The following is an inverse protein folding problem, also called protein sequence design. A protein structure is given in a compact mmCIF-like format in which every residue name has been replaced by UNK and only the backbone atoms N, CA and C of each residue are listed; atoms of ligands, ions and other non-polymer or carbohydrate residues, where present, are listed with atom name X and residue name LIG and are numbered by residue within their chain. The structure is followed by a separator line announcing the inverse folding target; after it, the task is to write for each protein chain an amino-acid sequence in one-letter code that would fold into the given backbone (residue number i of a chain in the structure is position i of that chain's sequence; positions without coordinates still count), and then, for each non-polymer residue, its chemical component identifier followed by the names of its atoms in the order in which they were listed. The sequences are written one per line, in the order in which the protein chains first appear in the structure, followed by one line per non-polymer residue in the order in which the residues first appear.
data_IF_405343826881
#
_entry.id   IF_405343826881
#
_cell.length_a   1.000
_cell.length_b   1.000
_cell.length_c   1.000
_cell.angle_alpha   90.00
_cell.angle_beta   90.00
_cell.angle_gamma   90.00
#
_symmetry.space_group_name_H-M   'P 1'
#
loop_
_entity.id
_entity.type
_entity.pdbx_description
1 polymer ?
#
# COMPACT_ATOMS: atom_id res chain seq x y z
N UNK A 1 14.45 2.14 -6.75
CA UNK A 1 14.52 2.12 -5.54
C UNK A 1 16.17 1.51 -5.06
N UNK A 2 16.54 2.46 -3.62
CA UNK A 2 17.38 1.90 -3.13
C UNK A 2 16.70 1.38 -1.23
N UNK A 3 17.70 0.12 -1.17
CA UNK A 3 17.49 -0.70 -0.34
C UNK A 3 18.11 0.22 0.66
N UNK A 4 17.93 0.61 1.98
CA UNK A 4 19.67 1.12 2.93
C UNK A 4 19.94 -0.54 3.35
N UNK A 5 21.21 -0.42 3.50
CA UNK A 5 22.50 -1.28 4.12
C UNK A 5 21.53 -2.26 5.28
N UNK A 6 21.28 -1.49 6.48
CA UNK A 6 20.98 -1.83 7.34
C UNK A 6 19.17 -2.42 7.70
N UNK A 7 18.22 -2.53 6.22
CA UNK A 7 17.19 -3.01 6.12
C UNK A 7 16.59 -4.24 5.59
N UNK A 8 16.80 -5.16 6.22
CA UNK A 8 17.34 -6.62 5.79
C UNK A 8 15.74 -7.50 5.29
N UNK A 9 14.86 -6.54 5.70
CA UNK A 9 13.45 -7.38 5.68
C UNK A 9 12.40 -6.12 5.30
N UNK A 10 12.78 -5.86 3.55
CA UNK A 10 12.09 -4.83 2.73
C UNK A 10 10.98 -5.37 2.01
N UNK A 11 9.67 -4.84 2.09
CA UNK A 11 8.82 -5.59 1.67
C UNK A 11 7.57 -4.33 0.57
N UNK A 12 7.20 -5.23 0.15
CA UNK A 12 6.31 -4.13 -0.92
C UNK A 12 4.99 -4.19 -1.07
N UNK A 13 4.02 -2.75 -1.48
CA UNK A 13 2.64 -2.84 -1.33
C UNK A 13 1.92 -1.92 -2.18
N UNK A 14 1.37 -2.99 -2.91
CA UNK A 14 0.76 -2.09 -4.27
C UNK A 14 -0.55 -1.31 -3.26
N UNK A 15 -0.81 -0.25 -3.30
CA UNK A 15 -1.90 0.59 -3.22
C UNK A 15 -2.60 1.64 -4.06
N UNK A 16 -3.92 2.01 -4.18
CA UNK A 16 -4.53 2.96 -4.76
C UNK A 16 -4.13 3.89 -4.05
N UNK A 17 -3.71 5.16 -5.13
CA UNK A 17 -3.89 6.16 -4.93
C UNK A 17 -4.98 7.34 -4.96
N UNK A 18 -5.85 8.20 -4.24
CA UNK A 18 -6.73 8.92 -4.36
C UNK A 18 -6.47 10.29 -4.27
N UNK A 19 -6.06 11.26 -5.59
CA UNK A 19 -5.61 12.51 -5.45
C UNK A 19 -6.91 13.36 -5.03
N UNK A 20 -6.59 14.11 -4.48
CA UNK A 20 -7.85 15.25 -3.78
C UNK A 20 -8.22 16.10 -4.87
N UNK A 21 -9.36 16.35 -5.53
CA UNK A 21 -9.77 17.52 -6.72
C UNK A 21 -9.81 19.29 -5.56
N UNK A 22 -10.68 18.58 -4.32
CA UNK A 22 -11.80 19.96 -3.59
C UNK A 22 -11.49 19.59 -1.75
N UNK A 23 -11.44 20.50 -1.28
CA UNK A 23 -11.34 20.54 0.06
C UNK A 23 -12.29 19.76 0.54
N UNK A 24 -11.61 18.38 1.79
CA UNK A 24 -12.71 17.68 2.26
C UNK A 24 -12.49 18.12 3.82
N UNK A 25 -13.58 18.79 4.36
CA UNK A 25 -14.03 19.19 5.39
C UNK A 25 -14.01 18.37 6.63
N UNK A 26 -14.21 18.52 7.90
CA UNK A 26 -14.76 17.63 8.70
C UNK A 26 -15.89 17.36 8.84
N UNK A 27 -16.02 16.46 9.63
CA UNK A 27 -17.75 15.29 9.32
C UNK A 27 -17.85 15.09 8.17
N UNK A 28 -17.41 15.20 7.23
CA UNK A 28 -18.01 15.34 5.45
C UNK A 28 -18.29 13.45 5.45
N UNK A 29 -19.39 13.38 4.90
CA UNK A 29 -19.95 11.71 4.78
C UNK A 29 -19.46 11.40 3.39
N UNK A 30 -18.79 10.97 2.42
CA UNK A 30 -18.25 10.41 0.91
C UNK A 30 -19.03 9.14 0.90
N UNK A 31 -20.10 9.30 0.39
CA UNK A 31 -20.26 8.15 -0.76
C UNK A 31 -19.62 7.84 -2.20
N UNK A 32 -20.11 6.82 -2.65
CA UNK A 32 -19.32 6.20 -3.89
C UNK A 32 -19.89 7.27 -4.75
N UNK A 33 -21.21 8.00 -4.60
CA UNK A 33 -21.56 8.69 -5.83
C UNK A 33 -21.37 10.25 -5.69
N UNK A 34 -21.21 11.07 -4.70
CA UNK A 34 -20.82 12.04 -3.95
C UNK A 34 -18.74 11.89 -4.00
N UNK A 35 -18.55 10.48 -4.58
CA UNK A 35 -17.34 10.71 -4.24
C UNK A 35 -16.40 11.56 -5.27
N UNK A 36 -16.59 11.68 -6.76
CA UNK A 36 -16.50 12.69 -7.61
C UNK A 36 -16.42 13.82 -7.35
N UNK A 37 -16.95 14.52 -6.47
CA UNK A 37 -16.53 16.10 -5.92
C UNK A 37 -15.33 16.13 -5.14
N UNK A 38 -14.78 15.18 -4.66
CA UNK A 38 -13.54 15.26 -3.69
C UNK A 38 -12.44 14.89 -4.43
N UNK A 39 -12.57 13.65 -5.08
CA UNK A 39 -11.45 13.27 -5.99
C UNK A 39 -11.29 13.29 -7.71
N UNK A 40 -9.97 14.24 -7.62
CA UNK A 40 -9.93 14.61 -8.96
C UNK A 40 -9.53 13.47 -9.94
N UNK A 41 -8.79 12.99 -9.54
CA UNK A 41 -7.85 11.62 -9.94
C UNK A 41 -7.19 10.42 -9.05
N UNK A 42 -6.69 9.26 -9.83
CA UNK A 42 -6.08 8.29 -9.07
C UNK A 42 -4.65 8.06 -9.84
N UNK A 43 -3.73 7.58 -8.58
CA UNK A 43 -2.60 7.09 -8.84
C UNK A 43 -2.18 5.63 -8.32
N UNK A 44 -1.21 5.02 -8.95
CA UNK A 44 -0.54 3.41 -8.57
C UNK A 44 0.58 3.90 -7.55
N UNK A 45 0.27 4.03 -6.15
CA UNK A 45 1.60 4.01 -5.19
C UNK A 45 2.16 2.46 -4.81
N UNK A 46 3.50 2.49 -4.78
CA UNK A 46 4.20 1.05 -3.63
C UNK A 46 4.25 1.72 -2.46
N UNK A 47 3.85 1.17 -1.21
CA UNK A 47 3.88 1.36 0.02
C UNK A 47 5.16 0.86 0.72
N UNK A 48 6.58 0.72 0.14
CA UNK A 48 7.55 -0.02 0.37
C UNK A 48 7.50 -0.10 1.81
N UNK A 49 8.13 -0.60 2.85
CA UNK A 49 8.22 -1.05 4.06
C UNK A 49 9.57 -1.92 4.56
N UNK A 50 10.00 -0.80 5.68
CA UNK A 50 11.22 -1.85 6.28
C UNK A 50 10.87 -2.64 7.43
N UNK A 51 10.61 -3.51 7.00
CA UNK A 51 10.02 -4.61 8.29
C UNK A 51 10.76 -4.47 9.34
N UNK A 52 11.63 -4.78 9.39
CA UNK A 52 12.97 -4.80 10.51
C UNK A 52 12.80 -3.61 10.94
N UNK A 53 12.82 -2.76 10.72
CA UNK A 53 12.63 -1.05 11.33
C UNK A 53 11.13 -1.23 12.17
N UNK A 54 9.96 -1.45 11.31
CA UNK A 54 8.72 -1.09 11.89
C UNK A 54 7.92 -1.96 12.60
N UNK A 55 8.54 -3.54 12.68
CA UNK A 55 7.84 -4.31 13.77
C UNK A 55 8.26 -3.90 15.03
N UNK A 56 9.66 -3.51 15.50
CA UNK A 56 9.64 -3.37 16.68
C UNK A 56 9.29 -2.16 17.37
N UNK A 57 9.15 -0.76 16.61
CA UNK A 57 8.87 0.67 16.92
C UNK A 57 7.34 0.86 17.39
N UNK A 58 6.87 -0.10 16.76
CA UNK A 58 5.11 0.27 17.22
C UNK A 58 4.52 1.92 16.56
N UNK A 59 5.66 2.04 15.56
CA UNK A 59 5.50 3.86 14.88
C UNK A 59 5.59 3.03 13.38
N UNK A 60 5.05 3.79 12.24
CA UNK A 60 5.28 3.48 10.94
C UNK A 60 6.80 4.43 9.72
N UNK A 61 6.57 5.93 10.38
CA UNK A 61 6.99 6.86 9.92
C UNK A 61 8.63 6.52 9.40
N UNK A 62 9.35 5.88 10.26
CA UNK A 62 10.63 5.58 9.91
C UNK A 62 11.09 4.50 8.69
N UNK A 63 10.21 3.57 8.68
CA UNK A 63 10.11 2.27 8.66
C UNK A 63 9.73 2.79 7.17
N UNK A 64 8.79 3.73 6.66
CA UNK A 64 8.59 3.84 5.33
C UNK A 64 8.57 5.05 4.70
N UNK A 65 9.35 5.71 5.23
CA UNK A 65 9.77 7.31 4.90
C UNK A 65 11.44 7.28 4.55
N UNK A 66 12.03 6.27 4.37
CA UNK A 66 13.62 6.04 3.64
C UNK A 66 13.63 6.47 2.17
N UNK A 67 14.58 7.18 1.50
CA UNK A 67 14.53 7.93 0.52
C UNK A 67 14.53 6.82 -0.69
N UNK A 68 13.31 7.11 -1.84
CA UNK A 68 12.98 6.65 -2.78
C UNK A 68 11.56 5.40 -2.34
N UNK A 69 11.38 5.03 -1.15
CA UNK A 69 10.25 4.64 -0.53
C UNK A 69 8.85 5.22 -1.37
N UNK A 70 7.75 4.46 -1.46
CA UNK A 70 6.32 4.88 -1.58
C UNK A 70 6.36 5.56 -2.95
N UNK A 71 7.08 5.20 -3.93
CA UNK A 71 7.10 5.79 -5.68
C UNK A 71 5.23 5.64 -5.89
N UNK A 72 5.58 6.96 -6.26
CA UNK A 72 4.01 6.74 -6.98
C UNK A 72 3.66 7.54 -8.51
N UNK A 73 2.68 6.84 -9.22
CA UNK A 73 2.85 6.91 -10.57
C UNK A 73 2.86 5.57 -11.56
N UNK A 74 3.29 5.16 -12.56
CA UNK A 74 3.39 6.23 -13.69
C UNK A 74 2.70 7.36 -14.10
N UNK A 75 1.48 7.11 -13.59
CA UNK A 75 0.20 8.08 -14.31
C UNK A 75 -0.36 9.19 -13.43
N UNK A 76 -0.92 9.96 -13.18
CA UNK A 76 -1.81 10.37 -12.93
C UNK A 76 -2.92 10.32 -13.82
N UNK A 77 -4.55 9.64 -13.52
CA UNK A 77 -5.43 9.81 -14.09
C UNK A 77 -6.29 10.09 -13.66
N UNK A 78 -6.77 11.44 -14.20
CA UNK A 78 -7.75 12.11 -13.84
C UNK A 78 -9.61 11.58 -14.66
N UNK A 79 -10.11 11.23 -13.73
CA UNK A 79 -11.73 10.96 -13.74
C UNK A 79 -12.90 11.62 -14.19
N UNK A 80 -13.52 11.47 -14.59
CA UNK A 80 -14.85 11.95 -14.51
C UNK A 80 -16.03 11.13 -14.36
N UNK A 81 -17.14 11.98 -13.78
CA UNK A 81 -18.57 11.33 -12.56
C UNK A 81 -18.97 10.00 -13.25
N UNK A 82 -18.46 9.80 -14.57
CA UNK A 82 -19.08 8.71 -14.91
C UNK A 82 -18.08 7.55 -15.02
N UNK A 83 -17.19 7.88 -14.91
CA UNK A 83 -16.03 6.77 -14.96
C UNK A 83 -15.73 6.65 -13.67
N UNK A 84 -16.03 7.09 -12.84
CA UNK A 84 -15.96 6.79 -11.40
C UNK A 84 -17.06 5.19 -10.61
N UNK A 85 -17.77 5.28 -11.68
CA UNK A 85 -18.72 4.08 -11.29
C UNK A 85 -17.89 2.86 -11.67
N UNK A 86 -16.94 2.97 -12.13
CA UNK A 86 -16.24 1.37 -12.04
C UNK A 86 -15.08 1.24 -11.37
N UNK A 87 -15.19 2.44 -10.32
CA UNK A 87 -14.10 2.02 -8.90
C UNK A 87 -13.90 1.12 -8.46
N UNK A 88 -14.87 -0.11 -8.36
CA UNK A 88 -15.17 -1.34 -7.60
C UNK A 88 -14.67 -2.40 -8.21
N UNK A 89 -14.31 -2.18 -9.52
CA UNK A 89 -14.11 -2.75 -10.69
C UNK A 89 -12.19 -2.95 -10.90
N UNK A 90 -11.85 -1.85 -10.22
CA UNK A 90 -10.38 -1.37 -10.33
C UNK A 90 -9.45 -2.66 -9.88
N UNK A 91 -8.45 -3.51 -10.60
CA UNK A 91 -8.01 -4.54 -10.32
C UNK A 91 -6.23 -3.91 -9.83
N UNK A 92 -6.02 -4.03 -8.57
CA UNK A 92 -4.44 -3.90 -8.21
C UNK A 92 -3.88 -5.42 -8.19
N UNK A 93 -2.69 -5.40 -9.27
CA UNK A 93 -2.03 -6.57 -9.43
C UNK A 93 -0.38 -5.94 -9.26
N UNK A 94 0.62 -6.98 -8.62
CA UNK A 94 1.67 -6.79 -7.91
C UNK A 94 2.37 -7.85 -8.30
N UNK A 95 3.66 -7.48 -9.16
CA UNK A 95 4.99 -8.62 -9.75
C UNK A 95 5.73 -8.54 -8.86
N UNK A 96 6.69 -9.46 -8.77
CA UNK A 96 8.55 -9.62 -8.07
C UNK A 96 8.89 -10.57 -9.04
N UNK A 97 9.79 -10.11 -10.27
CA UNK A 97 10.35 -10.78 -11.32
C UNK A 97 9.23 -11.94 -12.02
N UNK A 98 8.38 -11.30 -12.01
CA UNK A 98 7.20 -11.84 -13.34
C UNK A 98 6.39 -12.76 -12.52
N UNK A 99 6.79 -13.07 -11.26
CA UNK A 99 6.02 -13.68 -10.19
C UNK A 99 5.11 -12.94 -9.30
N UNK A 100 3.69 -13.14 -9.70
CA UNK A 100 2.38 -12.59 -9.09
C UNK A 100 2.38 -12.69 -7.37
N UNK A 101 2.27 -11.70 -6.65
CA UNK A 101 2.58 -11.53 -5.67
C UNK A 101 1.04 -10.95 -4.64
N UNK A 102 0.17 -10.09 -5.52
CA UNK A 102 -0.70 -9.40 -5.04
C UNK A 102 -1.72 -9.40 -6.33
N UNK A 103 -2.86 -9.55 -5.94
CA UNK A 103 -3.98 -9.86 -7.03
C UNK A 103 -5.50 -9.36 -6.61
N UNK A 104 -5.95 -8.62 -6.67
CA UNK A 104 -7.41 -8.28 -5.74
C UNK A 104 -8.00 -6.89 -6.22
N UNK A 105 -9.32 -6.74 -5.81
CA UNK A 105 -10.14 -5.83 -6.44
C UNK A 105 -9.95 -4.40 -5.68
N UNK A 106 -10.89 -3.23 -5.97
CA UNK A 106 -11.22 -2.49 -4.69
C UNK A 106 -12.35 -3.23 -4.07
N UNK A 107 -13.23 -3.89 -4.75
CA UNK A 107 -14.63 -4.70 -4.18
C UNK A 107 -13.92 -5.59 -2.58
N UNK A 108 -12.83 -6.37 -3.13
CA UNK A 108 -12.00 -7.36 -1.75
C UNK A 108 -11.49 -6.10 -0.89
N UNK A 109 -11.78 -4.47 -0.80
CA UNK A 109 -11.28 -3.98 0.11
C UNK A 109 -12.02 -4.06 1.43
N UNK A 110 -11.57 -3.92 2.61
CA UNK A 110 -12.18 -3.83 4.12
C UNK A 110 -12.60 -2.41 4.10
N UNK A 111 -11.99 -1.59 3.97
CA UNK A 111 -12.34 -0.18 3.54
C UNK A 111 -12.49 0.37 2.45
N UNK A 112 -13.73 0.63 1.64
CA UNK A 112 -13.58 0.94 0.28
C UNK A 112 -13.18 2.51 0.45
N UNK A 113 -12.67 3.26 -0.59
CA UNK A 113 -12.28 4.75 -0.94
C UNK A 113 -13.10 5.76 -0.24
N UNK A 114 -14.06 5.89 -0.43
CA UNK A 114 -15.26 6.74 0.01
C UNK A 114 -15.61 6.27 1.55
N UNK A 115 -15.45 4.89 2.18
CA UNK A 115 -15.59 5.20 3.56
C UNK A 115 -14.13 5.46 4.47
N UNK A 116 -13.18 5.34 2.96
CA UNK A 116 -11.94 5.72 3.87
C UNK A 116 -11.89 7.47 4.24
N UNK A 117 -12.52 8.14 2.92
CA UNK A 117 -12.19 8.98 3.50
C UNK A 117 -13.63 9.51 4.00
N UNK A 118 -14.78 9.11 4.53
CA UNK A 118 -15.43 9.46 5.94
C UNK A 118 -15.06 9.18 6.72
N UNK A 119 -13.87 7.90 6.86
CA UNK A 119 -13.43 7.65 8.29
C UNK A 119 -12.33 8.60 8.81
N UNK A 120 -11.20 9.41 7.62
CA UNK A 120 -10.29 10.05 7.94
C UNK A 120 -11.36 11.30 7.99
N UNK A 121 -11.78 12.04 7.71
CA UNK A 121 -13.15 13.29 7.64
C UNK A 121 -13.71 13.21 9.60
N UNK A 122 -13.80 12.09 9.91
CA UNK A 122 -13.89 12.35 11.54
C UNK A 122 -12.57 13.42 12.34
N UNK A 123 -11.47 13.27 11.54
CA UNK A 123 -10.57 14.17 12.48
C UNK A 123 -9.32 14.74 11.84
N UNK A 124 -9.64 14.36 10.73
CA UNK A 124 -8.26 15.06 9.65
C UNK A 124 -9.19 16.15 8.51
N UNK A 125 -9.15 17.14 8.11
CA UNK A 125 -9.60 18.04 7.13
C UNK A 125 -8.44 17.46 5.46
N UNK A 126 -8.90 17.46 5.15
CA UNK A 126 -7.87 17.03 3.04
C UNK A 126 -7.98 18.27 2.53
N UNK A 127 -7.26 18.79 1.87
CA UNK A 127 -7.14 20.41 0.99
C UNK A 127 -6.80 19.40 -0.68
N UNK A 128 -7.71 20.15 -1.33
CA UNK A 128 -7.28 20.28 -2.92
C UNK A 128 -5.83 19.46 -3.26
N UNK A 129 -5.37 18.96 -3.78
CA UNK A 129 -3.97 18.04 -3.99
C UNK A 129 -2.93 17.17 -3.16
N UNK A 130 -3.95 16.82 -1.87
CA UNK A 130 -3.62 15.75 -1.04
C UNK A 130 -3.69 14.34 -1.64
N UNK A 131 -3.06 14.17 -1.22
CA UNK A 131 -3.10 12.19 -1.65
C UNK A 131 -3.43 11.32 -0.88
N UNK A 132 -4.12 10.62 -0.94
CA UNK A 132 -4.59 9.32 -0.14
C UNK A 132 -4.21 8.26 -0.14
N UNK A 133 -3.44 7.35 0.61
CA UNK A 133 -3.10 5.90 -0.05
C UNK A 133 -3.77 4.92 0.42
N UNK A 134 -4.93 4.03 0.03
CA UNK A 134 -6.09 3.10 0.78
C UNK A 134 -5.56 2.59 1.43
N UNK A 135 -4.20 2.06 1.58
CA UNK A 135 -3.92 0.70 2.39
C UNK A 135 -4.17 -0.43 0.53
N UNK A 136 -3.54 -1.22 1.10
CA UNK A 136 -2.53 -2.49 0.69
C UNK A 136 -3.73 -3.57 0.34
N UNK A 137 -4.86 -4.35 -0.46
CA UNK A 137 -5.74 -5.30 -0.60
C UNK A 137 -5.37 -6.53 -0.08
N UNK A 138 -4.18 -6.71 0.71
CA UNK A 138 -3.18 -8.20 1.23
C UNK A 138 -2.37 -8.34 0.28
N UNK A 139 -1.72 -9.58 0.95
CA UNK A 139 -0.67 -10.05 0.42
C UNK A 139 0.74 -9.76 0.46
N UNK A 140 1.29 -8.87 1.39
CA UNK A 140 2.71 -8.83 2.01
C UNK A 140 3.39 -9.79 2.06
N UNK A 141 4.90 -9.50 1.84
CA UNK A 141 5.70 -10.82 2.44
C UNK A 141 5.28 -11.15 4.00
N UNK A 142 5.44 -9.74 4.66
CA UNK A 142 4.90 -10.53 5.80
C UNK A 142 4.05 -10.77 6.41
N UNK A 143 3.80 -12.59 7.10
CA UNK A 143 2.58 -12.77 7.29
C UNK A 143 2.91 -12.84 8.74
N UNK A 144 1.25 -12.76 9.36
CA UNK A 144 0.96 -12.65 10.96
C UNK A 144 1.57 -14.26 11.07
N UNK A 145 2.31 -14.73 12.52
CA UNK A 145 2.48 -15.87 12.84
C UNK A 145 1.00 -16.59 13.10
N UNK A 146 0.98 -18.34 12.53
CA UNK A 146 -0.31 -18.46 13.71
C UNK A 146 -0.60 -18.63 15.30
N UNK A 147 -1.91 -18.28 15.65
CA UNK A 147 -2.53 -17.67 16.86
C UNK A 147 -1.43 -18.56 18.15
N UNK A 148 -1.01 -19.93 17.80
CA UNK A 148 -0.96 -20.89 19.01
C UNK A 148 0.74 -20.40 18.98
N UNK A 149 1.33 -19.98 17.68
CA UNK A 149 2.96 -19.20 17.79
C UNK A 149 2.56 -18.35 18.72
N UNK A 150 1.96 -17.52 18.34
CA UNK A 150 1.79 -15.94 18.71
C UNK A 150 1.12 -16.21 20.29
N UNK A 151 0.48 -16.68 20.98
CA UNK A 151 0.39 -16.86 22.41
C UNK A 151 1.57 -17.93 22.93
N UNK A 152 2.53 -18.34 22.75
CA UNK A 152 3.97 -18.97 23.09
C UNK A 152 4.81 -17.65 22.91
N UNK A 153 4.93 -17.28 21.90
CA UNK A 153 5.79 -16.23 21.74
C UNK A 153 5.39 -14.62 22.85
N UNK A 154 4.06 -14.37 23.27
CA UNK A 154 3.94 -13.51 24.29
C UNK A 154 4.59 -13.76 25.85
N UNK A 155 5.05 -14.82 26.09
CA UNK A 155 5.76 -15.78 27.39
C UNK A 155 7.19 -14.97 27.09
N UNK A 156 7.56 -14.89 26.18
CA UNK A 156 9.23 -14.12 25.83
C UNK A 156 9.12 -12.94 25.94
N UNK A 157 10.78 -12.51 27.27
CA UNK A 157 11.33 -11.20 26.94
C UNK A 157 11.11 -10.57 25.41
N UNK A 158 10.44 -9.43 25.53
CA UNK A 158 10.58 -8.65 24.03
C UNK A 158 11.63 -8.61 22.88
N UNK A 159 12.71 -8.81 22.96
CA UNK A 159 14.27 -9.01 22.50
C UNK A 159 14.30 -10.04 22.24
N UNK A 160 13.86 -11.32 22.61
CA UNK A 160 13.38 -12.59 22.69
C UNK A 160 13.31 -12.95 21.11
N UNK A 161 11.94 -12.54 21.39
CA UNK A 161 10.97 -12.37 20.70
C UNK A 161 10.72 -11.67 19.00
N UNK A 162 11.28 -10.45 19.20
CA UNK A 162 11.74 -9.96 18.06
C UNK A 162 13.05 -10.82 17.57
N UNK A 163 13.89 -11.33 18.31
CA UNK A 163 15.27 -11.71 17.86
C UNK A 163 14.67 -13.10 16.93
N UNK A 164 14.16 -13.74 17.37
CA UNK A 164 13.47 -15.13 16.96
C UNK A 164 12.76 -14.85 15.65
N UNK A 165 11.50 -13.81 15.98
CA UNK A 165 10.66 -13.49 14.54
C UNK A 165 11.53 -13.10 13.58
N UNK A 166 12.47 -12.22 13.46
CA UNK A 166 13.04 -11.65 12.29
C UNK A 166 13.97 -13.05 12.05
N UNK A 167 14.65 -13.26 12.83
CA UNK A 167 15.26 -14.75 12.40
C UNK A 167 14.98 -15.52 11.73
N UNK A 168 13.66 -16.35 11.93
CA UNK A 168 12.38 -16.69 11.12
C UNK A 168 12.02 -15.82 9.31
N UNK A 169 11.76 -14.39 9.67
CA UNK A 169 11.41 -13.59 8.79
C UNK A 169 12.61 -13.38 7.78
N UNK A 170 13.75 -13.34 8.06
CA UNK A 170 14.90 -12.72 7.05
C UNK A 170 15.66 -14.29 6.18
N UNK A 171 15.08 -15.52 6.41
CA UNK A 171 14.76 -16.79 5.24
C UNK A 171 13.51 -16.59 4.22
N UNK A 172 12.58 -15.69 4.34
CA UNK A 172 11.26 -15.84 4.05
C UNK A 172 11.58 -15.06 2.39
N UNK A 173 11.32 -16.13 1.45
CA UNK A 173 11.88 -15.72 0.10
C UNK A 173 11.12 -14.13 -0.73
N UNK A 174 9.78 -13.75 0.12
CA UNK A 174 9.30 -13.21 -0.37
C UNK A 174 9.82 -11.71 0.06
N UNK A 175 10.35 -11.45 0.73
CA UNK A 175 11.02 -10.14 0.95
C UNK A 175 12.46 -9.76 -0.32
N UNK A 176 12.44 -8.94 -0.49
CA UNK A 176 12.99 -8.22 -1.60
C UNK A 176 14.13 -7.92 -1.74
N UNK A 177 14.79 -8.21 -2.82
CA UNK A 177 16.59 -8.47 -2.82
C UNK A 177 17.06 -7.62 -3.75
N UNK A 178 18.48 -7.42 -3.56
CA UNK A 178 19.11 -6.64 -4.94
C UNK A 178 18.51 -7.09 -6.35
N UNK A 179 18.34 -6.42 -6.64
CA UNK A 179 17.83 -7.02 -8.27
C UNK A 179 16.83 -6.95 -8.94
N UNK A 180 16.07 -7.31 -7.88
CA UNK A 180 14.53 -7.64 -7.56
C UNK A 180 14.00 -6.55 -8.29
N UNK A 181 12.70 -6.68 -9.75
CA UNK A 181 11.96 -5.42 -10.16
C UNK A 181 11.06 -5.99 -9.54
N UNK A 182 10.27 -5.07 -9.08
CA UNK A 182 8.63 -4.67 -8.75
C UNK A 182 7.59 -4.34 -10.02
N UNK A 183 6.62 -4.94 -10.63
CA UNK A 183 5.85 -4.07 -11.32
C UNK A 183 4.57 -4.23 -10.47
N UNK A 184 4.18 -3.35 -10.50
CA UNK A 184 2.41 -2.25 -9.73
C UNK A 184 1.88 -2.22 -11.08
N UNK A 185 0.41 -2.72 -11.48
CA UNK A 185 -0.81 -2.36 -12.18
C UNK A 185 -1.65 -1.89 -11.57
N UNK A 186 -2.64 -1.01 -11.95
CA UNK A 186 -3.85 -0.83 -11.25
C UNK A 186 -4.77 -0.56 -12.66
N UNK A 187 -5.72 -1.42 -13.14
CA UNK A 187 -6.69 -1.25 -14.20
C UNK A 187 -7.81 -2.31 -13.61
N UNK A 188 -9.44 -1.37 -14.61
CA UNK A 188 -10.38 -2.08 -14.41
C UNK A 188 -9.72 -3.76 -15.93
N UNK A 189 -10.71 -4.55 -16.03
CA UNK A 189 -10.57 -5.70 -17.00
C UNK A 189 -10.63 -5.12 -18.02
N UNK A 190 -11.47 -4.32 -18.21
CA UNK A 190 -11.91 -3.64 -19.70
C UNK A 190 -11.30 -2.29 -20.18
N UNK A 191 -10.06 -2.28 -19.32
CA UNK A 191 -9.30 -0.63 -19.66
C UNK A 191 -10.11 0.28 -19.58
N UNK A 192 -11.27 0.61 -19.46
CA UNK A 192 -12.11 1.64 -18.78
C UNK A 192 -11.58 2.93 -18.29
N UNK A 193 -10.72 2.32 -16.85
CA UNK A 193 -9.54 3.04 -16.01
C UNK A 193 -8.23 2.26 -16.40
N UNK A 194 -7.18 2.76 -16.76
CA UNK A 194 -5.93 2.32 -16.62
C UNK A 194 -4.79 2.81 -16.32
N UNK A 195 -4.19 2.76 -15.09
CA UNK A 195 -3.47 3.63 -14.53
C UNK A 195 -1.82 3.19 -14.92
N UNK A 196 -1.82 2.11 -16.06
CA UNK A 196 -0.35 1.88 -16.31
C UNK A 196 0.22 0.54 -15.33
N UNK A 197 1.26 0.61 -15.69
CA UNK A 197 2.61 -0.07 -14.85
C UNK A 197 3.55 0.17 -14.11
N UNK A 198 3.80 0.77 -13.35
CA UNK A 198 4.90 1.64 -12.16
C UNK A 198 6.17 0.16 -12.18
N UNK A 199 7.13 0.41 -12.67
CA UNK A 199 8.16 -0.12 -12.55
C UNK A 199 9.30 0.10 -11.63
N UNK A 200 9.98 -0.86 -11.12
CA UNK A 200 10.94 0.08 -9.34
C UNK A 200 11.82 -1.73 -9.72
N UNK A 201 13.22 -1.41 -10.06
CA UNK A 201 14.23 -2.01 -9.75
C UNK A 201 14.59 -1.98 -8.18
N UNK A 202 15.31 -2.89 -7.58
CA UNK A 202 15.68 -2.46 -6.09
C UNK A 202 17.02 -2.90 -6.00
N UNK A 203 17.84 -1.46 -5.66
CA UNK A 203 19.46 -1.65 -5.41
C UNK A 203 20.13 -1.25 -4.12
N UNK A 204 21.51 -1.74 -4.60
CA UNK A 204 21.71 -1.51 -3.27
C UNK A 204 22.73 -0.45 -3.09
N UNK A 205 22.98 0.53 -2.28
CA UNK A 205 23.72 1.23 -2.08
C UNK A 205 24.96 0.80 -1.24
#
# INVERSE_FOLDING_TARGET
MFRPPHVRLLDYEVELGLVLGADLPLNTAVTPTTLPNYVAGLVIADDISARDVQLPKGQFYESKSYPTFTPVGPRLVLLDASEFTHMNRLRLRLWVNDVLRQDRTVADMIVQPARALTLLARFQTMTAGDLLLTGTPGGTALKAPPKPVEIAAALLPPAVKWRVFLGRQAKNPAYLQHGDVIAAGIATDGHEIDLGTQRTAVEHR
#
